data_IF_378084855958
#
_entry.id   IF_378084855958
#
_cell.length_a   1.000
_cell.length_b   1.000
_cell.length_c   1.000
_cell.angle_alpha   90.00
_cell.angle_beta   90.00
_cell.angle_gamma   90.00
#
_symmetry.space_group_name_H-M   'P 1'
#
loop_
_entity.id
_entity.type
_entity.pdbx_description
1 polymer ?
#
# COMPACT_ATOMS: atom_id res chain seq x y z
N UNK A 1 5.53 9.00 -7.72
CA UNK A 1 6.62 7.53 -6.56
C UNK A 1 8.13 7.77 -7.65
N UNK A 2 8.37 8.27 -8.43
CA UNK A 2 9.99 9.01 -8.86
C UNK A 2 10.85 9.52 -8.34
N UNK A 3 10.02 10.98 -8.11
CA UNK A 3 10.66 12.18 -7.36
C UNK A 3 10.63 12.18 -5.98
N UNK A 4 10.25 10.85 -4.92
CA UNK A 4 10.20 10.21 -3.68
C UNK A 4 11.10 9.35 -4.17
N UNK A 5 11.59 8.52 -4.97
CA UNK A 5 12.45 7.74 -5.07
C UNK A 5 14.47 8.50 -4.88
N UNK A 6 14.08 9.37 -6.26
CA UNK A 6 15.00 10.26 -6.50
C UNK A 6 15.42 10.98 -5.42
N UNK A 7 14.50 11.78 -4.72
CA UNK A 7 14.96 12.26 -3.08
C UNK A 7 15.45 11.51 -2.51
N UNK A 8 15.08 9.85 -2.06
CA UNK A 8 15.40 9.18 -1.08
C UNK A 8 16.64 8.80 -1.52
N UNK A 9 17.48 8.77 -2.72
CA UNK A 9 18.77 8.73 -3.09
C UNK A 9 19.69 9.71 -3.13
N UNK A 10 18.64 11.05 -2.85
CA UNK A 10 19.80 12.25 -2.38
C UNK A 10 19.58 12.67 -1.20
N UNK A 11 20.47 12.37 -0.08
CA UNK A 11 20.69 12.81 1.21
C UNK A 11 20.00 14.04 1.76
N UNK A 12 20.59 14.95 0.63
CA UNK A 12 20.10 16.54 1.09
C UNK A 12 18.78 17.38 0.09
N UNK A 13 18.10 18.03 0.80
CA UNK A 13 16.71 18.64 -0.13
C UNK A 13 16.92 18.61 -1.40
N UNK A 14 16.21 18.27 -2.24
CA UNK A 14 15.71 18.71 -3.54
C UNK A 14 14.62 19.21 -3.79
N UNK A 15 15.14 20.32 -4.36
CA UNK A 15 13.82 21.09 -5.38
C UNK A 15 13.12 20.40 -6.50
N UNK A 16 12.21 20.58 -6.55
CA UNK A 16 11.31 20.11 -8.16
C UNK A 16 10.54 20.68 -8.45
N UNK A 17 10.49 21.03 -9.73
CA UNK A 17 9.20 22.26 -10.45
C UNK A 17 7.97 20.71 -10.65
N UNK A 18 6.92 21.80 -10.57
CA UNK A 18 5.10 21.40 -11.32
C UNK A 18 5.63 20.42 -12.39
N UNK A 19 6.69 20.98 -13.57
CA UNK A 19 7.02 20.54 -15.09
C UNK A 19 7.43 19.07 -14.45
N UNK A 20 9.08 18.74 -13.01
CA UNK A 20 9.61 17.77 -13.29
C UNK A 20 8.74 16.64 -12.52
N UNK A 21 7.50 16.65 -12.38
CA UNK A 21 6.20 16.19 -11.73
C UNK A 21 6.09 15.18 -12.81
N UNK A 22 5.48 15.93 -14.37
CA UNK A 22 4.92 15.59 -15.58
C UNK A 22 6.59 14.94 -16.29
N UNK A 23 7.18 14.96 -16.38
CA UNK A 23 8.65 15.03 -17.27
C UNK A 23 8.91 13.93 -16.96
N UNK A 24 9.33 13.53 -15.33
CA UNK A 24 9.92 12.15 -14.91
C UNK A 24 8.74 11.20 -14.55
N UNK A 25 7.18 11.57 -14.83
CA UNK A 25 6.62 10.26 -15.04
C UNK A 25 5.63 9.77 -15.65
N UNK A 26 4.82 8.71 -15.95
CA UNK A 26 4.43 8.62 -17.35
C UNK A 26 2.79 8.85 -16.93
N UNK A 27 2.38 9.94 -16.26
CA UNK A 27 1.43 10.21 -15.97
C UNK A 27 1.32 11.22 -17.41
N UNK A 28 0.29 11.83 -17.74
CA UNK A 28 -0.31 12.70 -18.84
C UNK A 28 0.09 13.96 -17.80
N UNK A 29 0.19 15.01 -18.59
CA UNK A 29 0.45 15.96 -18.76
C UNK A 29 -0.29 17.11 -18.88
N UNK A 30 -1.15 18.14 -17.24
CA UNK A 30 -2.61 18.44 -17.01
C UNK A 30 -2.45 19.13 -18.16
N UNK A 31 -4.19 19.59 -19.04
CA UNK A 31 -4.78 19.73 -19.93
C UNK A 31 -3.91 21.02 -19.66
N UNK A 32 -3.86 22.04 -20.78
CA UNK A 32 -3.35 23.31 -20.93
C UNK A 32 -4.47 24.15 -20.42
N UNK A 33 -5.28 24.26 -20.88
CA UNK A 33 -7.01 24.88 -20.14
C UNK A 33 -6.45 25.09 -18.33
N UNK A 34 -6.50 23.64 -18.12
CA UNK A 34 -5.81 24.15 -16.42
C UNK A 34 -4.59 24.95 -16.00
N UNK A 35 -3.91 24.52 -16.61
CA UNK A 35 -2.38 25.09 -16.49
C UNK A 35 -2.88 26.64 -16.56
N UNK A 36 -3.67 27.18 -17.73
CA UNK A 36 -3.97 28.55 -18.12
C UNK A 36 -5.10 29.56 -17.04
N UNK A 37 -5.85 28.58 -16.69
CA UNK A 37 -7.13 28.83 -15.48
C UNK A 37 -6.31 29.37 -14.15
N UNK A 38 -5.34 28.45 -13.61
CA UNK A 38 -4.54 28.47 -12.59
C UNK A 38 -3.95 29.66 -12.48
N UNK A 39 -3.11 29.87 -13.80
CA UNK A 39 -1.68 31.10 -13.93
C UNK A 39 -2.75 32.45 -14.19
N UNK A 40 -4.03 32.28 -14.74
CA UNK A 40 -4.78 33.68 -14.66
C UNK A 40 -5.39 34.15 -13.46
N UNK A 41 -5.69 33.26 -12.80
CA UNK A 41 -6.63 33.28 -11.38
C UNK A 41 -5.19 34.07 -10.50
N UNK A 42 -3.98 33.40 -10.61
CA UNK A 42 -3.10 34.07 -9.31
C UNK A 42 -2.60 35.29 -10.36
N UNK A 43 -2.44 35.32 -11.64
CA UNK A 43 -2.08 37.00 -12.22
C UNK A 43 -3.15 37.62 -11.66
N UNK A 44 -4.57 37.43 -11.84
CA UNK A 44 -5.80 38.44 -11.38
C UNK A 44 -5.63 39.10 -9.40
N UNK A 45 -4.89 38.22 -9.12
CA UNK A 45 -4.75 38.71 -7.62
C UNK A 45 -3.86 39.02 -7.54
N UNK A 46 -2.84 39.74 -8.27
CA UNK A 46 -1.36 40.36 -8.63
C UNK A 46 -0.36 39.62 -8.72
N UNK A 47 -0.43 38.40 -8.41
CA UNK A 47 1.27 37.66 -8.97
C UNK A 47 1.02 37.36 -10.38
N UNK A 48 1.29 38.91 -10.77
CA UNK A 48 1.63 38.88 -12.47
C UNK A 48 2.92 38.16 -13.24
N UNK A 49 3.85 37.18 -12.67
CA UNK A 49 4.59 36.37 -12.98
C UNK A 49 4.46 35.24 -12.36
N UNK A 50 3.26 34.48 -12.09
CA UNK A 50 3.45 33.56 -11.45
C UNK A 50 2.96 32.52 -12.63
N UNK A 51 3.59 31.30 -12.75
CA UNK A 51 3.23 30.28 -13.85
C UNK A 51 3.82 28.96 -12.63
N UNK A 52 2.16 27.86 -12.99
CA UNK A 52 2.12 26.64 -12.36
C UNK A 52 3.47 25.91 -12.21
N UNK A 53 3.61 25.78 -13.81
CA UNK A 53 5.09 24.46 -14.03
C UNK A 53 6.61 25.14 -13.60
N UNK A 54 6.82 26.34 -12.96
CA UNK A 54 7.77 26.86 -12.29
C UNK A 54 7.62 26.53 -10.55
N UNK A 55 6.38 26.11 -9.95
CA UNK A 55 6.57 26.53 -8.67
C UNK A 55 7.24 25.33 -8.25
N UNK A 56 8.43 25.98 -7.12
CA UNK A 56 9.05 25.32 -6.93
C UNK A 56 8.56 24.17 -5.87
N UNK A 57 8.92 23.23 -5.53
CA UNK A 57 8.55 21.87 -4.09
C UNK A 57 10.06 21.38 -3.76
N UNK A 58 10.11 21.74 -1.97
CA UNK A 58 11.26 21.22 -1.59
C UNK A 58 10.64 20.04 -0.99
N UNK A 59 11.55 18.90 -0.96
CA UNK A 59 11.31 17.94 -0.84
C UNK A 59 12.31 17.21 0.58
N UNK A 60 12.06 17.30 1.50
CA UNK A 60 13.11 16.78 2.35
C UNK A 60 12.42 16.01 3.21
N UNK A 61 13.31 15.06 3.01
CA UNK A 61 13.28 13.33 3.49
C UNK A 61 12.77 13.32 4.77
N UNK A 62 13.63 14.00 5.12
CA UNK A 62 13.76 13.97 6.96
C UNK A 62 12.53 14.69 7.55
N UNK A 63 12.01 15.59 7.03
CA UNK A 63 10.64 16.57 7.01
C UNK A 63 9.60 15.21 6.88
N UNK A 64 9.61 14.87 5.89
CA UNK A 64 8.57 13.93 4.75
C UNK A 64 8.75 12.49 6.16
N UNK A 65 9.90 11.98 6.48
CA UNK A 65 9.70 10.59 7.52
C UNK A 65 9.19 10.81 8.89
N UNK A 66 9.23 12.29 9.22
CA UNK A 66 9.08 12.87 10.26
C UNK A 66 7.57 12.96 10.43
N UNK A 67 7.25 13.88 9.33
CA UNK A 67 5.52 14.20 9.55
C UNK A 67 4.96 12.91 9.38
N UNK A 68 4.99 11.35 8.20
CA UNK A 68 4.80 10.44 8.21
C UNK A 68 4.94 9.56 9.65
N UNK A 69 5.88 9.76 10.62
CA UNK A 69 5.86 9.00 11.51
C UNK A 69 5.31 9.37 12.45
N UNK A 70 4.91 10.48 12.33
CA UNK A 70 3.79 11.37 13.83
C UNK A 70 2.29 10.85 13.55
N UNK A 71 2.14 10.80 12.30
CA UNK A 71 0.70 10.17 12.10
C UNK A 71 0.56 8.70 12.42
N UNK A 72 1.61 7.76 11.35
CA UNK A 72 1.27 6.50 11.96
C UNK A 72 2.56 5.58 12.63
N UNK A 73 3.01 6.36 13.67
CA UNK A 73 3.73 5.91 14.89
C UNK A 73 2.51 4.81 15.94
N UNK A 74 1.17 5.88 16.38
CA UNK A 74 0.57 5.20 17.40
C UNK A 74 -0.27 3.85 16.67
N UNK A 75 -0.61 3.71 15.31
CA UNK A 75 -1.53 3.04 14.91
C UNK A 75 0.08 2.01 14.76
N UNK A 76 0.87 1.78 13.88
CA UNK A 76 1.90 0.58 14.42
C UNK A 76 2.48 0.23 15.45
N UNK A 77 2.66 1.13 16.47
CA UNK A 77 2.46 0.49 17.92
C UNK A 77 1.71 -0.36 17.95
N UNK A 78 0.31 0.04 17.57
CA UNK A 78 -0.81 -0.73 17.92
C UNK A 78 -0.68 -2.35 17.41
N UNK A 79 -0.50 -2.17 16.26
CA UNK A 79 -0.35 -3.21 15.21
C UNK A 79 1.00 -4.23 15.57
N UNK A 80 1.86 -3.58 16.11
CA UNK A 80 3.43 -4.41 17.27
C UNK A 80 3.04 -4.81 18.29
N UNK A 81 1.98 -4.33 19.00
CA UNK A 81 1.56 -4.81 20.45
C UNK A 81 0.68 -6.28 19.81
N UNK A 82 -0.07 -6.52 18.49
CA UNK A 82 -0.78 -7.74 18.62
C UNK A 82 0.00 -8.46 17.81
N UNK A 83 1.07 -8.05 16.64
CA UNK A 83 2.00 -8.91 16.42
C UNK A 83 2.52 -9.45 17.69
N UNK A 84 3.27 -8.86 18.87
CA UNK A 84 3.73 -9.76 20.04
C UNK A 84 2.85 -10.95 20.30
N UNK A 85 2.20 -10.19 20.49
CA UNK A 85 0.46 -11.38 21.50
C UNK A 85 0.51 -12.97 20.25
N UNK A 86 0.68 -12.67 19.31
CA UNK A 86 0.93 -13.89 18.27
C UNK A 86 2.46 -14.51 18.16
N UNK A 87 3.20 -14.00 19.18
CA UNK A 87 4.66 -15.01 19.03
C UNK A 87 5.50 -15.12 18.18
N UNK A 88 5.32 -14.15 16.27
CA UNK A 88 5.27 -14.54 15.23
C UNK A 88 6.89 -14.92 15.30
N UNK A 89 7.65 -15.88 14.77
CA UNK A 89 8.69 -16.00 14.31
C UNK A 89 9.59 -14.81 13.38
N UNK A 90 8.55 -14.50 12.67
CA UNK A 90 9.00 -14.00 10.81
C UNK A 90 7.71 -13.11 10.93
N UNK A 91 7.88 -11.75 10.73
CA UNK A 91 7.53 -10.37 9.90
C UNK A 91 7.77 -10.17 8.51
N UNK A 92 6.62 -10.11 7.59
CA UNK A 92 6.59 -10.31 6.16
C UNK A 92 6.07 -8.90 6.44
N UNK A 93 6.87 -7.46 5.46
CA UNK A 93 6.20 -6.77 5.35
C UNK A 93 5.82 -6.07 3.92
N UNK A 94 4.67 -6.13 3.38
CA UNK A 94 4.19 -6.06 2.31
C UNK A 94 3.66 -4.38 1.85
N UNK A 95 3.16 -4.48 1.19
CA UNK A 95 2.53 -3.21 0.49
C UNK A 95 3.27 -1.94 0.39
N UNK A 96 2.71 -1.08 -0.65
CA UNK A 96 3.87 0.42 -0.63
C UNK A 96 3.85 1.07 0.33
N UNK A 97 3.77 1.55 1.31
CA UNK A 97 3.68 2.10 2.82
C UNK A 97 5.12 1.32 2.98
N UNK A 98 5.34 -0.21 2.84
CA UNK A 98 6.21 -0.72 3.56
C UNK A 98 7.76 0.22 3.24
N UNK A 99 7.78 0.47 1.90
CA UNK A 99 9.45 0.93 1.39
C UNK A 99 9.96 2.42 1.80
N UNK A 100 8.58 2.79 2.28
CA UNK A 100 9.27 3.84 3.35
C UNK A 100 9.88 3.28 4.42
N UNK A 101 11.42 4.46 4.68
CA UNK A 101 12.57 4.14 5.65
C UNK A 101 11.63 4.11 7.32
N UNK A 102 10.87 5.53 7.34
CA UNK A 102 10.06 5.45 8.75
C UNK A 102 9.22 4.13 9.17
N UNK A 103 8.70 3.73 8.48
CA UNK A 103 7.55 2.36 8.48
C UNK A 103 9.00 1.25 9.08
N UNK A 104 9.48 0.84 8.73
CA UNK A 104 10.73 -0.26 8.71
C UNK A 104 11.22 0.31 10.19
N UNK A 105 11.65 1.37 10.57
CA UNK A 105 12.17 1.82 11.80
C UNK A 105 11.33 1.34 13.17
N UNK A 106 10.12 2.23 12.83
CA UNK A 106 8.99 2.08 13.89
C UNK A 106 8.93 0.54 13.66
N UNK A 107 8.75 -0.27 13.26
CA UNK A 107 8.85 -1.91 13.15
C UNK A 107 9.97 -2.39 14.13
N UNK A 108 11.06 -1.64 13.82
CA UNK A 108 12.69 -1.94 14.63
C UNK A 108 12.41 -1.33 15.95
N UNK A 109 11.81 -0.36 16.48
CA UNK A 109 11.40 0.27 17.75
C UNK A 109 10.24 -0.33 18.30
N UNK A 110 9.25 -1.43 17.97
CA UNK A 110 8.29 -1.33 18.84
C UNK A 110 8.48 -3.14 18.55
N UNK A 111 8.69 -3.40 17.86
CA UNK A 111 8.70 -4.75 17.69
C UNK A 111 10.19 -5.68 18.36
N UNK A 112 9.59 -6.49 19.32
CA UNK A 112 10.96 -7.29 20.02
C UNK A 112 10.96 -8.44 19.19
N UNK A 113 11.48 -8.40 17.30
CA UNK A 113 11.75 -9.47 16.90
C UNK A 113 12.94 -9.20 16.68
N UNK A 114 14.29 -9.63 16.57
CA UNK A 114 15.51 -9.61 15.76
C UNK A 114 15.53 -8.53 13.94
N UNK A 115 15.60 -7.73 14.01
CA UNK A 115 16.46 -7.37 12.68
C UNK A 115 16.06 -8.08 11.36
N UNK A 116 16.41 -9.30 11.42
CA UNK A 116 16.50 -9.98 10.51
C UNK A 116 15.71 -10.83 10.46
N UNK A 117 14.68 -10.79 11.14
CA UNK A 117 12.79 -11.34 10.82
C UNK A 117 12.07 -11.02 10.47
N UNK A 118 12.51 -9.48 10.40
CA UNK A 118 11.84 -8.25 9.97
C UNK A 118 11.62 -8.47 8.65
N UNK A 119 11.53 -9.09 7.71
CA UNK A 119 11.55 -9.24 5.70
C UNK A 119 10.37 -7.92 5.13
N UNK A 120 11.21 -6.82 4.38
CA UNK A 120 10.74 -6.18 3.80
C UNK A 120 10.52 -6.70 2.34
N UNK A 121 9.50 -6.57 1.86
CA UNK A 121 8.99 -7.54 0.55
C UNK A 121 9.87 -6.45 -0.52
N UNK A 122 9.76 -4.91 -0.44
CA UNK A 122 10.14 -4.00 -1.46
C UNK A 122 11.71 -4.55 -1.52
N UNK A 123 12.36 -4.90 -2.74
CA UNK A 123 13.65 -5.29 -2.87
C UNK A 123 14.06 -6.54 -2.52
N UNK A 124 12.99 -7.35 -2.21
CA UNK A 124 13.44 -8.66 -1.53
C UNK A 124 13.73 -9.65 -3.04
N UNK A 125 14.95 -10.53 -2.60
CA UNK A 125 15.36 -10.90 -3.93
C UNK A 125 14.79 -12.53 -4.00
N UNK A 126 13.55 -12.95 -4.97
CA UNK A 126 13.02 -13.88 -4.85
C UNK A 126 13.48 -14.58 -6.47
N UNK A 127 14.22 -13.86 -7.35
CA UNK A 127 14.62 -14.54 -8.33
C UNK A 127 13.90 -14.11 -9.72
N UNK A 128 14.23 -14.81 -10.66
CA UNK A 128 13.26 -14.13 -12.01
C UNK A 128 12.51 -14.63 -12.16
N UNK A 129 11.71 -15.58 -11.80
CA UNK A 129 10.53 -16.35 -12.15
C UNK A 129 9.61 -15.93 -11.46
N UNK A 130 9.83 -14.45 -10.59
CA UNK A 130 8.68 -13.98 -10.28
C UNK A 130 8.81 -12.36 -11.62
N UNK A 131 7.11 -12.33 -11.86
CA UNK A 131 6.54 -11.86 -12.69
C UNK A 131 6.65 -10.21 -12.84
N UNK A 132 7.06 -10.11 -11.70
CA UNK A 132 7.45 -8.33 -11.05
C UNK A 132 8.59 -8.18 -10.81
N UNK A 133 9.34 -9.12 -11.04
CA UNK A 133 10.79 -8.85 -10.54
C UNK A 133 11.56 -7.27 -11.55
N UNK A 134 12.60 -6.95 -11.03
CA UNK A 134 13.78 -6.19 -11.73
C UNK A 134 14.73 -7.42 -11.98
N UNK A 135 15.85 -6.66 -13.00
CA UNK A 135 16.09 -7.32 -14.04
C UNK A 135 17.86 -8.24 -12.65
N UNK A 136 17.68 -7.44 -11.49
CA UNK A 136 17.97 -7.99 -10.13
C UNK A 136 17.56 -9.56 -9.49
N UNK A 137 16.30 -10.16 -10.28
CA UNK A 137 15.48 -10.69 -9.43
C UNK A 137 14.89 -10.04 -8.42
N UNK A 138 14.65 -9.39 -8.00
CA UNK A 138 14.04 -8.36 -6.78
C UNK A 138 12.71 -8.12 -7.09
N UNK A 139 11.59 -7.98 -5.85
CA UNK A 139 10.48 -7.50 -5.82
C UNK A 139 10.65 -5.90 -6.03
N UNK A 140 9.71 -5.58 -7.62
CA UNK A 140 10.35 -3.77 -7.49
C UNK A 140 8.72 -3.35 -6.95
N UNK A 141 7.88 -4.03 -6.72
CA UNK A 141 6.69 -3.60 -6.20
C UNK A 141 6.38 -4.54 -5.34
N UNK A 142 6.02 -4.36 -3.68
CA UNK A 142 5.88 -5.46 -3.02
C UNK A 142 3.93 -5.68 -2.88
N UNK A 143 3.27 -4.31 -3.44
CA UNK A 143 1.51 -4.81 -3.75
C UNK A 143 1.54 -5.71 -4.67
N UNK A 144 2.13 -6.77 -5.36
CA UNK A 144 2.02 -7.37 -6.05
C UNK A 144 2.28 -9.05 -5.80
N UNK A 145 3.09 -8.65 -4.27
CA UNK A 145 3.23 -10.24 -3.81
C UNK A 145 1.70 -11.01 -3.41
N UNK A 146 0.85 -10.17 -2.95
CA UNK A 146 -0.56 -10.44 -2.58
C UNK A 146 -0.86 -11.52 -3.74
N UNK A 147 -1.22 -10.92 -4.88
CA UNK A 147 -1.37 -11.42 -6.24
C UNK A 147 -0.58 -12.58 -6.50
N UNK A 148 0.64 -12.55 -6.59
CA UNK A 148 1.08 -13.47 -7.43
C UNK A 148 0.93 -14.71 -6.30
N UNK A 149 0.95 -14.11 -4.35
CA UNK A 149 0.74 -15.24 -4.01
C UNK A 149 -0.57 -15.85 -4.03
N UNK A 150 -1.48 -15.53 -4.69
CA UNK A 150 -3.02 -16.04 -4.50
C UNK A 150 -3.06 -17.32 -5.89
N UNK A 151 -2.33 -16.72 -6.69
CA UNK A 151 -1.92 -17.66 -8.10
C UNK A 151 -1.01 -18.82 -7.89
N UNK A 152 -0.11 -18.76 -7.37
CA UNK A 152 0.11 -19.69 -6.86
C UNK A 152 0.01 -20.73 -5.14
N UNK A 153 -1.09 -20.01 -4.80
CA UNK A 153 -1.97 -21.08 -3.31
C UNK A 153 -3.04 -21.43 -4.92
N UNK A 154 -3.81 -20.72 -5.53
CA UNK A 154 -4.47 -21.51 -6.24
C UNK A 154 -4.17 -22.31 -7.61
N UNK A 155 -2.70 -22.41 -7.58
CA UNK A 155 -1.87 -23.09 -8.95
C UNK A 155 -1.52 -24.52 -8.12
N UNK A 156 -1.21 -24.36 -7.06
CA UNK A 156 -0.75 -25.36 -6.22
C UNK A 156 -1.35 -26.43 -5.07
N UNK A 157 -2.48 -25.52 -5.16
CA UNK A 157 -3.80 -26.12 -4.34
C UNK A 157 -4.89 -26.56 -4.83
N UNK A 158 -5.75 -26.31 -5.48
CA UNK A 158 -6.56 -26.20 -6.06
C UNK A 158 -6.62 -27.10 -7.69
N UNK A 159 -5.80 -26.55 -8.98
CA UNK A 159 -4.95 -27.22 -9.68
C UNK A 159 -4.11 -27.91 -9.80
N UNK A 160 -3.41 -28.27 -8.68
CA UNK A 160 -2.33 -29.14 -8.39
C UNK A 160 -1.03 -28.64 -10.23
N UNK A 161 -1.33 -28.04 -10.57
CA UNK A 161 0.19 -27.93 -11.68
C UNK A 161 1.49 -27.68 -11.22
N UNK A 162 1.70 -27.53 -9.72
CA UNK A 162 2.85 -27.22 -9.24
C UNK A 162 3.41 -28.13 -8.71
N UNK A 163 4.36 -28.97 -9.85
CA UNK A 163 4.72 -30.57 -9.89
C UNK A 163 5.75 -30.76 -8.31
N UNK A 164 6.08 -29.87 -7.76
CA UNK A 164 7.16 -29.81 -6.24
C UNK A 164 6.63 -28.74 -5.48
N UNK A 165 5.51 -28.51 -5.39
CA UNK A 165 5.17 -27.82 -4.69
C UNK A 165 3.71 -28.03 -4.22
N UNK A 166 2.99 -28.05 -3.02
CA UNK A 166 1.69 -28.25 -2.69
C UNK A 166 1.67 -27.70 -1.59
N UNK A 167 0.37 -27.05 -1.70
CA UNK A 167 -0.25 -25.45 -0.49
C UNK A 167 -1.65 -26.53 -0.26
N UNK A 168 -1.78 -27.05 0.98
CA UNK A 168 -3.10 -27.29 1.90
C UNK A 168 -3.61 -26.25 2.21
N UNK A 169 -4.99 -25.93 1.56
CA UNK A 169 -5.42 -24.58 1.75
C UNK A 169 -6.60 -25.25 2.74
N UNK A 170 -6.97 -26.55 2.52
CA UNK A 170 -8.40 -27.02 4.00
C UNK A 170 -7.12 -27.11 5.43
N UNK A 171 -6.53 -26.98 5.32
CA UNK A 171 -5.48 -27.11 6.59
C UNK A 171 -5.36 -25.70 7.10
N UNK A 172 -4.74 -24.64 6.11
CA UNK A 172 -4.96 -23.25 6.28
C UNK A 172 -5.75 -22.61 6.78
N UNK A 173 -7.37 -22.79 6.21
CA UNK A 173 -8.20 -22.02 7.13
C UNK A 173 -8.67 -22.83 8.35
N UNK A 174 -8.68 -23.97 8.44
CA UNK A 174 -8.76 -24.36 10.21
C UNK A 174 -7.86 -23.34 10.67
N UNK A 175 -6.72 -22.83 10.76
CA UNK A 175 -6.24 -22.27 11.28
C UNK A 175 -6.33 -20.59 11.36
N UNK A 176 -6.78 -20.01 10.21
CA UNK A 176 -6.90 -19.00 9.77
C UNK A 176 -8.58 -18.48 9.43
N UNK A 177 -9.41 -18.66 10.45
CA UNK A 177 -10.81 -18.18 10.18
C UNK A 177 -10.64 -16.78 10.22
N UNK A 178 -11.82 -16.39 8.86
CA UNK A 178 -11.88 -15.32 8.67
C UNK A 178 -11.99 -14.82 10.33
N UNK A 179 -11.94 -13.35 10.87
CA UNK A 179 -12.40 -12.96 12.02
C UNK A 179 -13.81 -11.66 11.44
N UNK A 180 -14.10 -11.59 9.51
CA UNK A 180 -14.98 -10.97 9.31
C UNK A 180 -16.24 -11.54 8.83
N UNK A 181 -17.62 -11.70 9.87
CA UNK A 181 -18.67 -13.21 9.68
C UNK A 181 -19.42 -12.09 8.90
N UNK A 182 -19.67 -11.16 8.84
CA UNK A 182 -20.89 -10.18 8.37
C UNK A 182 -19.92 -9.21 7.19
N UNK A 183 -20.51 -8.93 5.45
CA UNK A 183 -20.26 -7.94 4.92
C UNK A 183 -21.37 -7.61 4.14
N UNK A 184 -20.94 -6.01 4.26
CA UNK A 184 -22.23 -5.33 3.79
C UNK A 184 -21.73 -4.50 3.31
N UNK A 185 -22.54 -3.20 3.27
CA UNK A 185 -22.46 -1.99 2.84
C UNK A 185 -22.39 -1.07 3.81
N UNK A 186 -21.64 -0.23 3.47
CA UNK A 186 -21.16 0.75 4.75
C UNK A 186 -21.42 2.24 5.01
N UNK A 187 -21.82 2.46 6.11
CA UNK A 187 -22.76 4.04 5.95
C UNK A 187 -21.24 4.59 7.03
N UNK A 188 -20.70 5.56 5.63
CA UNK A 188 -19.58 6.53 6.47
C UNK A 188 -20.21 7.45 7.52
N UNK A 189 -21.23 7.75 7.24
CA UNK A 189 -22.04 9.22 8.03
C UNK A 189 -22.49 7.93 9.57
N UNK A 190 -22.53 6.79 9.73
CA UNK A 190 -23.24 6.47 10.77
C UNK A 190 -21.94 5.75 11.58
N UNK A 191 -21.26 5.17 10.67
CA UNK A 191 -20.03 4.53 10.78
C UNK A 191 -20.17 2.88 11.16
N UNK A 192 -21.02 2.18 10.53
CA UNK A 192 -21.77 1.27 10.87
C UNK A 192 -22.43 0.60 8.82
N UNK A 193 -22.27 -1.00 9.28
CA UNK A 193 -22.89 -1.29 8.22
C UNK A 193 -24.23 -1.12 8.05
N UNK A 194 -24.92 -0.05 6.88
CA UNK A 194 -26.40 0.04 6.68
C UNK A 194 -27.12 -1.37 6.07
N UNK A 195 -26.64 -1.98 5.80
CA UNK A 195 -27.04 -3.71 5.31
C UNK A 195 -26.01 -4.58 5.43
N UNK A 196 -26.42 -5.63 6.03
CA UNK A 196 -25.63 -7.25 5.55
C UNK A 196 -26.09 -7.78 4.18
N UNK A 197 -25.01 -7.77 3.23
CA UNK A 197 -24.65 -8.37 2.42
C UNK A 197 -24.50 -9.93 2.35
N UNK A 198 -23.93 -10.50 3.11
CA UNK A 198 -23.27 -11.90 4.06
C UNK A 198 -22.81 -11.84 4.92
N UNK A 199 -23.54 -12.95 5.45
CA UNK A 199 -23.47 -13.61 6.99
C UNK A 199 -22.61 -14.75 7.10
N UNK A 200 -22.51 -15.22 7.90
CA UNK A 200 -21.45 -16.12 7.77
C UNK A 200 -22.13 -17.92 7.89
N UNK A 201 -23.35 -17.85 7.29
CA UNK A 201 -23.98 -19.06 7.10
C UNK A 201 -23.92 -19.04 5.40
N UNK A 202 -24.01 -17.98 4.56
CA UNK A 202 -23.77 -18.15 3.05
C UNK A 202 -22.41 -18.18 2.19
N UNK A 203 -22.68 -19.37 2.10
CA UNK A 203 -21.64 -19.95 1.22
C UNK A 203 -21.26 -19.05 -0.17
N UNK A 204 -22.39 -18.78 -0.92
CA UNK A 204 -22.58 -18.42 -2.22
C UNK A 204 -23.41 -17.25 -2.71
N UNK A 205 -22.98 -15.98 -2.44
CA UNK A 205 -24.18 -15.15 -3.23
C UNK A 205 -23.29 -14.44 -3.87
N UNK A 206 -24.34 -13.91 -5.34
CA UNK A 206 -23.84 -12.98 -6.33
C UNK A 206 -24.61 -11.18 -6.18
N UNK A 207 -23.50 -10.65 -5.43
CA UNK A 207 -23.98 -9.24 -5.76
C UNK A 207 -23.86 -8.64 -6.96
N UNK A 208 -25.12 -7.66 -7.25
CA UNK A 208 -25.06 -6.72 -8.49
C UNK A 208 -24.90 -5.51 -8.18
N UNK A 209 -23.76 -5.02 -8.35
CA UNK A 209 -23.57 -3.59 -8.30
C UNK A 209 -23.96 -2.93 -9.07
N UNK A 210 -24.72 -1.83 -9.20
CA UNK A 210 -25.60 -1.03 -10.11
C UNK A 210 -24.24 0.79 -10.18
N UNK A 211 -23.27 0.55 -9.25
CA UNK A 211 -22.34 1.59 -9.10
C UNK A 211 -21.73 1.86 -7.59
N UNK A 212 -20.72 2.57 -7.51
CA UNK A 212 -19.67 2.60 -6.54
C UNK A 212 -20.31 2.24 -5.04
N UNK A 213 -19.73 1.81 -4.67
CA UNK A 213 -20.27 1.48 -3.01
C UNK A 213 -19.20 1.20 -2.22
N UNK A 214 -19.49 1.74 -1.14
CA UNK A 214 -18.41 1.32 0.35
C UNK A 214 -18.82 0.02 0.49
N UNK A 215 -17.77 -1.00 0.61
CA UNK A 215 -18.34 -2.47 1.46
C UNK A 215 -16.73 -2.08 2.64
N UNK A 216 -18.02 -2.57 3.84
CA UNK A 216 -17.45 -3.11 5.19
C UNK A 216 -17.81 -4.39 5.87
N UNK A 217 -16.84 -4.33 6.65
CA UNK A 217 -17.16 -5.90 7.43
C UNK A 217 -17.05 -5.77 8.94
N UNK A 218 -17.74 -6.41 9.85
CA UNK A 218 -17.70 -7.08 11.07
C UNK A 218 -17.94 -8.19 11.29
N UNK A 219 -17.33 -8.52 13.12
CA UNK A 219 -17.10 -9.56 13.48
C UNK A 219 -18.17 -10.18 14.31
N UNK A 220 -19.35 -9.31 14.81
CA UNK A 220 -20.61 -9.54 15.58
C UNK A 220 -21.83 -8.75 14.78
N UNK A 221 -22.84 -9.13 15.08
CA UNK A 221 -24.17 -8.49 14.12
C UNK A 221 -24.62 -7.59 14.93
#
# INVERSE_FOLDING_TARGET
>A
LGILDHARENRNACFYTFNDFYTNNKYANPVNQVIQYVNDEFRNHGATSFNLLNVKWNIDNRFINQVIGQVIEKLLGDVCKKLKAYECDYVLLSGCPTTLPVVKDLFYKYLPVPPERIIPMGNYRIGEWYPFSNNAGQIKDPKTCVAVGAAIALMSGELMRLDNFRLDIGKLKEKFESTAKYIGIYDKIKSHLASICFDENENNKQLRFDGPMLLGFKQFE
#
